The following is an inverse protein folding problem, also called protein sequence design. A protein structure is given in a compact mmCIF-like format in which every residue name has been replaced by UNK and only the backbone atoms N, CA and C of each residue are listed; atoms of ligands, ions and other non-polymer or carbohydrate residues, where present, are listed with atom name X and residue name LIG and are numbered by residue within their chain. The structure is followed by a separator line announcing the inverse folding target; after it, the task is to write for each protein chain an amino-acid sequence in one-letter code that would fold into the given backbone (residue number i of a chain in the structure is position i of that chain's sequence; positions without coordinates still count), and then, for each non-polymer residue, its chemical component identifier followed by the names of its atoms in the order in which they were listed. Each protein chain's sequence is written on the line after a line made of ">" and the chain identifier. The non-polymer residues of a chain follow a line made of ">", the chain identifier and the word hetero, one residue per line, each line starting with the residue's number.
data_IF_473952641804
#
_entry.id   IF_473952641804
#
_cell.length_a   1.000
_cell.length_b   1.000
_cell.length_c   1.000
_cell.angle_alpha   90.00
_cell.angle_beta   90.00
_cell.angle_gamma   90.00
#
_symmetry.space_group_name_H-M   'P 1'
#
loop_
_entity.id
_entity.type
_entity.pdbx_description
1 polymer ?
#
# COMPACT_ATOMS: atom_id res chain seq x y z
N UNK A 1 78.47 67.15 -42.49
CA UNK A 1 78.02 67.34 -41.24
C UNK A 1 77.09 68.15 -41.06
N UNK A 2 75.57 67.49 -40.78
CA UNK A 2 74.67 68.77 -40.42
C UNK A 2 73.52 67.73 -40.08
N UNK A 3 73.59 67.62 -38.69
CA UNK A 3 72.73 66.87 -37.74
C UNK A 3 71.35 67.50 -37.62
N UNK A 4 69.92 67.29 -37.67
CA UNK A 4 68.57 68.07 -37.64
C UNK A 4 68.04 67.11 -36.55
N UNK A 5 68.02 67.54 -35.52
CA UNK A 5 67.09 66.85 -34.22
C UNK A 5 66.01 66.82 -34.25
N UNK A 6 65.54 66.03 -33.90
CA UNK A 6 63.83 65.10 -33.70
C UNK A 6 63.34 66.02 -33.20
N UNK A 7 61.91 66.73 -33.12
CA UNK A 7 61.40 66.95 -31.65
C UNK A 7 60.25 66.00 -31.79
N UNK A 8 60.02 65.40 -30.49
CA UNK A 8 58.69 64.39 -30.38
C UNK A 8 57.91 65.62 -29.74
N UNK A 9 56.87 65.75 -30.51
CA UNK A 9 55.32 66.24 -29.65
C UNK A 9 54.70 65.03 -29.00
N UNK A 10 54.43 64.97 -27.68
CA UNK A 10 53.96 64.31 -26.67
C UNK A 10 52.32 64.61 -26.81
N UNK A 11 51.43 64.01 -27.27
CA UNK A 11 50.09 64.52 -27.37
C UNK A 11 49.68 64.14 -25.93
N UNK A 12 49.24 65.10 -25.31
CA UNK A 12 48.24 64.65 -24.00
C UNK A 12 47.05 63.78 -24.03
N UNK A 13 46.87 62.63 -24.62
CA UNK A 13 45.85 61.94 -24.45
C UNK A 13 45.01 62.56 -23.31
N UNK A 14 43.62 63.35 -23.59
CA UNK A 14 42.70 63.51 -22.83
C UNK A 14 41.97 62.33 -22.35
N UNK A 15 42.02 62.27 -20.98
CA UNK A 15 40.98 61.25 -20.19
C UNK A 15 39.63 61.20 -21.11
N UNK A 16 38.65 60.02 -20.75
CA UNK A 16 37.42 59.98 -21.25
C UNK A 16 36.62 61.33 -20.56
N UNK A 17 35.28 61.87 -20.99
CA UNK A 17 35.04 63.13 -20.63
C UNK A 17 34.59 63.09 -19.41
N UNK A 18 34.65 63.84 -18.42
CA UNK A 18 34.34 63.47 -16.77
C UNK A 18 32.95 63.36 -16.70
N UNK A 19 32.04 63.47 -17.55
CA UNK A 19 30.59 63.40 -17.65
C UNK A 19 30.19 61.42 -18.25
N UNK A 20 30.94 60.90 -18.59
CA UNK A 20 30.92 59.24 -19.16
C UNK A 20 31.68 58.50 -17.50
N UNK A 21 32.38 58.54 -16.81
CA UNK A 21 32.56 59.00 -15.62
C UNK A 21 31.47 59.20 -14.15
N UNK A 22 31.36 60.06 -14.29
CA UNK A 22 29.95 60.31 -13.50
C UNK A 22 29.03 59.32 -14.17
N UNK A 23 28.31 59.39 -15.00
CA UNK A 23 27.66 58.72 -15.59
C UNK A 23 27.57 56.82 -14.78
N UNK A 24 28.75 56.35 -14.95
CA UNK A 24 29.14 55.38 -15.03
C UNK A 24 28.62 54.42 -13.35
N UNK A 25 29.35 56.22 -12.67
CA UNK A 25 29.60 56.15 -10.95
C UNK A 25 28.11 56.07 -10.26
N UNK A 26 27.07 56.70 -10.89
CA UNK A 26 25.73 56.95 -10.77
C UNK A 26 24.87 55.54 -11.18
N UNK A 27 24.99 55.03 -12.41
CA UNK A 27 24.74 53.39 -12.63
C UNK A 27 24.85 52.62 -11.92
N UNK A 28 26.10 52.61 -11.42
CA UNK A 28 27.17 51.67 -10.40
C UNK A 28 26.18 51.81 -8.93
N UNK A 29 26.14 52.86 -8.47
CA UNK A 29 25.20 53.41 -7.23
C UNK A 29 23.46 52.85 -7.56
N UNK A 30 23.61 52.90 -8.39
CA UNK A 30 21.52 52.73 -8.60
C UNK A 30 21.32 51.25 -8.73
N UNK A 31 22.20 50.63 -9.22
CA UNK A 31 22.20 48.71 -9.48
C UNK A 31 22.16 48.45 -7.95
N UNK A 32 23.53 49.29 -6.93
CA UNK A 32 23.59 48.78 -5.62
C UNK A 32 22.67 49.27 -4.83
N UNK A 33 22.18 49.85 -4.99
CA UNK A 33 20.51 49.89 -4.10
C UNK A 33 19.66 49.33 -4.44
N UNK A 34 19.20 48.75 -5.52
CA UNK A 34 18.52 48.21 -5.79
C UNK A 34 18.52 47.16 -5.45
N UNK A 35 19.87 45.99 -5.65
CA UNK A 35 20.32 44.79 -5.39
C UNK A 35 20.21 44.81 -3.24
N UNK A 36 20.55 45.78 -2.89
CA UNK A 36 20.92 46.01 -1.25
C UNK A 36 19.22 45.97 -0.62
N UNK A 37 18.51 46.70 -1.72
CA UNK A 37 16.79 46.70 -1.24
C UNK A 37 16.34 45.50 -1.47
N UNK A 38 16.69 44.04 -2.11
CA UNK A 38 15.79 43.08 -2.15
C UNK A 38 16.44 42.28 -0.96
N UNK A 39 17.72 42.27 -0.49
CA UNK A 39 18.26 41.42 0.43
C UNK A 39 17.73 41.35 2.28
N UNK A 40 17.18 42.57 2.33
CA UNK A 40 16.53 42.75 3.79
C UNK A 40 15.43 42.36 3.87
N UNK A 41 14.67 41.70 3.13
CA UNK A 41 12.98 41.78 3.65
C UNK A 41 12.69 39.80 3.27
N UNK A 42 13.78 39.50 3.59
CA UNK A 42 13.36 37.77 3.34
C UNK A 42 13.76 36.62 4.55
N UNK A 43 13.09 37.59 5.85
CA UNK A 43 12.97 36.77 7.21
C UNK A 43 11.92 37.42 7.41
N UNK A 44 10.48 37.14 6.63
CA UNK A 44 9.33 36.58 7.26
C UNK A 44 8.35 35.56 6.18
N UNK A 45 7.50 34.94 6.57
CA UNK A 45 6.69 34.06 6.48
C UNK A 45 5.64 34.17 5.52
N UNK A 46 5.31 34.26 4.15
CA UNK A 46 3.52 33.68 3.45
C UNK A 46 3.89 33.56 2.25
N UNK A 47 3.09 32.22 1.97
CA UNK A 47 3.00 32.10 0.25
C UNK A 47 2.48 33.46 -0.49
N UNK A 48 3.09 33.89 -1.38
CA UNK A 48 2.73 34.18 -2.54
C UNK A 48 3.75 33.76 -3.62
N UNK A 49 3.16 33.35 -4.45
CA UNK A 49 4.33 33.68 -5.83
C UNK A 49 3.86 34.09 -6.60
N UNK A 50 4.57 35.31 -6.64
CA UNK A 50 5.30 36.65 -7.72
C UNK A 50 6.21 36.49 -7.63
N UNK A 51 7.33 35.86 -8.08
CA UNK A 51 8.47 36.30 -9.14
C UNK A 51 8.42 36.36 -10.15
N UNK A 52 7.22 36.34 -10.70
CA UNK A 52 7.30 36.89 -12.58
C UNK A 52 7.66 38.19 -12.21
N UNK A 53 7.63 39.22 -11.73
CA UNK A 53 7.79 40.36 -11.77
C UNK A 53 9.37 40.97 -11.94
N UNK A 54 10.36 40.03 -11.29
CA UNK A 54 11.76 40.72 -11.46
C UNK A 54 12.41 40.65 -12.83
N UNK A 55 12.08 39.53 -13.74
CA UNK A 55 12.77 39.13 -15.29
C UNK A 55 11.97 40.21 -16.21
N UNK A 56 10.70 40.51 -15.85
CA UNK A 56 10.47 41.75 -16.78
C UNK A 56 10.45 42.56 -16.45
N UNK A 57 10.96 43.13 -15.83
CA UNK A 57 11.76 44.23 -14.94
C UNK A 57 13.27 44.49 -15.42
N UNK A 58 13.61 43.33 -15.46
CA UNK A 58 15.13 43.59 -15.91
C UNK A 58 15.16 43.74 -17.65
N UNK A 59 14.14 42.91 -18.08
CA UNK A 59 14.22 43.08 -19.61
C UNK A 59 13.44 44.16 -20.43
N UNK A 60 12.42 44.85 -19.26
CA UNK A 60 12.19 46.10 -19.71
C UNK A 60 13.20 47.67 -19.66
N UNK A 61 13.95 47.51 -18.18
CA UNK A 61 15.17 48.22 -17.73
C UNK A 61 16.23 47.79 -19.50
N UNK A 62 16.43 46.76 -19.75
CA UNK A 62 17.11 46.57 -20.94
C UNK A 62 16.68 47.06 -22.20
N UNK A 63 15.52 47.07 -22.33
CA UNK A 63 15.05 47.91 -23.26
C UNK A 63 15.01 49.49 -23.36
N UNK A 64 15.00 50.11 -22.08
CA UNK A 64 14.92 51.32 -21.52
C UNK A 64 16.43 51.95 -22.24
N UNK A 65 17.27 51.24 -21.74
CA UNK A 65 18.97 51.37 -21.94
C UNK A 65 19.66 51.52 -23.06
N UNK A 66 18.68 50.56 -23.93
CA UNK A 66 18.54 50.41 -25.54
C UNK A 66 18.14 51.53 -25.90
N UNK A 67 17.39 51.84 -25.80
CA UNK A 67 16.50 52.74 -26.57
C UNK A 67 17.37 54.23 -26.23
N UNK A 68 17.93 54.51 -24.83
CA UNK A 68 18.07 56.04 -24.07
C UNK A 68 19.77 56.04 -25.20
N UNK A 69 20.47 54.84 -25.37
CA UNK A 69 21.53 55.25 -25.73
C UNK A 69 21.61 54.86 -27.31
N UNK A 70 20.24 54.41 -28.29
CA UNK A 70 20.23 54.36 -29.52
C UNK A 70 19.95 56.27 -29.58
N UNK A 71 18.97 56.83 -28.88
CA UNK A 71 18.56 58.27 -29.14
C UNK A 71 20.27 59.43 -29.05
N UNK A 72 21.09 58.90 -27.93
CA UNK A 72 21.97 59.83 -27.76
C UNK A 72 22.79 59.43 -28.92
N UNK A 73 22.93 58.24 -29.42
CA UNK A 73 23.79 57.95 -30.46
C UNK A 73 23.24 58.78 -31.55
N UNK A 74 21.79 59.13 -31.92
CA UNK A 74 21.36 59.59 -33.04
C UNK A 74 21.83 60.80 -32.72
N UNK A 75 21.54 61.57 -31.61
CA UNK A 75 21.91 62.87 -31.53
C UNK A 75 23.18 63.60 -31.41
N UNK A 76 24.82 62.64 -31.27
CA UNK A 76 25.28 62.77 -31.45
C UNK A 76 26.01 62.87 -33.19
N UNK A 77 25.09 62.14 -33.77
CA UNK A 77 25.80 62.02 -35.57
C UNK A 77 24.87 63.48 -35.64
N UNK A 78 23.82 63.96 -35.14
CA UNK A 78 23.41 65.11 -35.89
C UNK A 78 24.03 65.98 -35.52
N UNK A 79 24.93 66.32 -34.34
CA UNK A 79 25.58 67.23 -34.26
C UNK A 79 27.03 67.29 -34.56
N UNK A 80 27.31 66.52 -35.61
CA UNK A 80 28.28 66.21 -36.85
C UNK A 80 29.84 65.36 -36.23
N UNK A 81 29.34 64.37 -35.01
CA UNK A 81 30.49 63.50 -34.55
C UNK A 81 30.63 62.79 -36.09
N UNK A 82 31.60 62.09 -36.17
CA UNK A 82 32.25 61.29 -37.40
C UNK A 82 31.67 60.20 -36.66
N UNK A 83 30.84 59.25 -37.90
CA UNK A 83 30.51 57.85 -37.16
C UNK A 83 31.46 57.07 -36.59
N UNK A 84 32.35 57.01 -36.95
CA UNK A 84 33.59 56.32 -36.72
C UNK A 84 34.16 56.49 -35.43
N UNK A 85 34.09 57.39 -34.62
CA UNK A 85 34.59 58.11 -33.06
C UNK A 85 33.16 57.79 -32.68
N UNK A 86 31.95 57.94 -32.95
CA UNK A 86 31.18 57.90 -32.06
C UNK A 86 30.72 56.06 -32.09
N UNK A 87 31.12 54.87 -32.96
CA UNK A 87 30.60 53.54 -32.90
C UNK A 87 31.30 52.99 -31.89
N UNK A 88 32.65 53.28 -32.05
CA UNK A 88 33.85 52.37 -31.12
C UNK A 88 33.65 52.46 -29.73
N UNK A 89 33.81 53.66 -28.99
CA UNK A 89 34.06 54.08 -27.37
C UNK A 89 32.45 53.37 -27.21
N UNK A 90 31.13 53.81 -28.04
CA UNK A 90 29.99 53.80 -27.47
C UNK A 90 29.55 52.30 -27.27
N UNK A 91 29.93 51.78 -28.42
CA UNK A 91 29.54 49.85 -28.53
C UNK A 91 30.17 49.56 -27.64
N UNK A 92 31.64 49.46 -27.00
CA UNK A 92 32.48 48.96 -26.26
C UNK A 92 31.49 49.59 -24.89
N UNK A 93 31.06 50.83 -24.38
CA UNK A 93 30.44 51.02 -23.17
C UNK A 93 29.08 50.43 -23.11
N UNK A 94 28.42 49.96 -24.01
CA UNK A 94 27.26 49.71 -24.67
C UNK A 94 27.53 47.85 -23.82
N UNK A 95 28.61 47.49 -24.80
CA UNK A 95 28.96 46.10 -24.29
C UNK A 95 29.56 45.83 -22.61
N UNK A 96 30.07 46.75 -21.98
CA UNK A 96 30.13 46.69 -20.83
C UNK A 96 29.14 46.73 -19.74
N UNK A 97 28.10 47.56 -19.72
CA UNK A 97 26.89 47.56 -19.58
C UNK A 97 25.64 46.82 -19.32
N UNK A 98 25.74 45.99 -20.59
CA UNK A 98 24.97 45.31 -21.21
C UNK A 98 25.67 43.51 -20.16
N UNK A 99 26.78 43.33 -19.89
CA UNK A 99 27.56 42.71 -19.94
C UNK A 99 26.42 41.58 -18.87
N UNK A 100 26.55 42.60 -17.41
CA UNK A 100 26.38 41.90 -16.18
C UNK A 100 24.63 41.73 -16.60
N UNK A 101 24.08 42.56 -17.38
CA UNK A 101 22.38 42.30 -17.25
C UNK A 101 22.06 40.58 -17.98
N UNK A 102 23.05 40.55 -18.78
CA UNK A 102 22.90 39.38 -19.88
C UNK A 102 23.00 38.29 -19.30
N UNK A 103 23.90 38.39 -17.88
CA UNK A 103 24.77 37.23 -17.21
C UNK A 103 23.53 37.26 -15.69
N UNK A 104 23.19 37.96 -15.15
CA UNK A 104 21.58 38.01 -14.22
C UNK A 104 20.85 37.29 -14.67
N UNK A 105 20.12 37.30 -16.45
CA UNK A 105 18.89 37.10 -17.41
C UNK A 105 19.62 35.40 -17.45
N UNK A 106 20.78 35.08 -17.80
CA UNK A 106 21.31 33.77 -18.03
C UNK A 106 21.32 33.07 -16.62
N UNK A 107 21.38 33.81 -15.62
CA UNK A 107 21.55 33.44 -13.99
C UNK A 107 19.83 32.61 -13.98
N UNK A 108 18.83 33.98 -13.79
CA UNK A 108 17.36 33.68 -13.51
C UNK A 108 16.95 32.94 -14.54
N UNK A 109 16.95 32.22 -15.99
CA UNK A 109 16.42 31.58 -16.67
C UNK A 109 17.61 30.15 -16.24
N UNK A 110 18.38 30.09 -15.74
CA UNK A 110 19.01 28.80 -14.88
C UNK A 110 18.47 28.13 -13.88
N UNK A 111 18.22 29.55 -13.01
CA UNK A 111 17.20 29.20 -11.80
C UNK A 111 15.86 29.13 -11.99
N UNK A 112 14.74 29.30 -12.60
CA UNK A 112 13.79 28.77 -13.23
C UNK A 112 13.95 27.44 -13.86
N UNK A 113 14.94 26.64 -14.87
CA UNK A 113 15.18 25.76 -15.28
C UNK A 113 15.17 24.58 -14.25
N UNK A 114 16.19 24.84 -13.17
CA UNK A 114 16.22 24.15 -12.21
C UNK A 114 15.16 24.05 -11.42
N UNK A 115 14.16 24.81 -11.18
CA UNK A 115 12.99 25.01 -10.27
C UNK A 115 12.53 23.96 -11.36
N UNK A 116 11.74 24.13 -12.49
CA UNK A 116 10.84 23.12 -13.03
C UNK A 116 11.20 22.30 -13.08
N UNK A 117 12.81 21.75 -13.21
CA UNK A 117 12.95 20.11 -13.12
C UNK A 117 12.63 19.75 -11.98
N UNK A 118 13.19 20.54 -10.74
CA UNK A 118 12.60 19.95 -9.19
C UNK A 118 11.50 19.59 -9.16
N UNK A 119 10.25 20.53 -9.86
CA UNK A 119 8.85 20.16 -9.61
C UNK A 119 8.55 18.65 -10.19
N UNK A 120 9.33 18.71 -11.99
CA UNK A 120 8.87 17.41 -12.53
C UNK A 120 9.14 16.07 -11.71
N UNK A 121 9.95 16.64 -10.96
CA UNK A 121 11.16 15.63 -10.34
C UNK A 121 9.79 15.07 -9.10
N UNK A 122 8.98 16.35 -8.22
CA UNK A 122 8.36 15.69 -7.51
C UNK A 122 7.09 15.29 -7.82
N UNK A 123 6.59 15.91 -8.79
CA UNK A 123 5.22 15.52 -9.18
C UNK A 123 5.16 13.78 -10.29
N UNK A 124 6.97 13.31 -10.93
CA UNK A 124 7.21 12.37 -10.96
C UNK A 124 7.09 11.09 -10.01
N UNK A 125 7.84 11.18 -8.91
CA UNK A 125 7.75 10.54 -7.49
C UNK A 125 6.27 10.70 -6.97
N UNK A 126 5.54 11.77 -6.96
CA UNK A 126 4.15 11.58 -6.19
C UNK A 126 3.20 10.51 -7.14
N UNK A 127 2.92 10.50 -8.41
CA UNK A 127 2.78 9.81 -9.29
C UNK A 127 2.93 8.09 -8.96
N UNK A 128 4.25 8.15 -8.81
CA UNK A 128 4.79 6.29 -8.28
C UNK A 128 4.52 6.41 -7.06
N UNK A 129 4.58 7.12 -6.09
CA UNK A 129 3.70 6.79 -4.83
C UNK A 129 2.31 6.72 -4.80
N UNK A 130 1.66 7.40 -5.56
CA UNK A 130 0.14 7.03 -6.36
C UNK A 130 -0.07 5.44 -6.84
N UNK A 131 0.92 4.92 -7.04
CA UNK A 131 0.34 3.86 -8.32
C UNK A 131 1.09 2.48 -7.02
N UNK A 132 1.97 2.99 -6.30
CA UNK A 132 2.08 1.76 -5.09
C UNK A 132 1.20 1.91 -4.18
N UNK A 133 0.54 3.16 -4.09
CA UNK A 133 -0.79 3.16 -3.10
C UNK A 133 -1.78 2.44 -3.85
N UNK A 134 -2.27 2.28 -5.13
CA UNK A 134 -3.41 1.95 -5.74
C UNK A 134 -3.06 0.25 -5.60
N UNK A 135 -1.99 -0.04 -6.40
CA UNK A 135 -1.15 -1.48 -6.15
C UNK A 135 -1.74 -2.66 -4.53
N UNK A 136 -1.26 -1.60 -3.06
CA UNK A 136 -1.27 -2.07 -2.45
C UNK A 136 -2.98 -2.25 -1.72
N UNK A 137 -4.07 -1.04 -2.19
CA UNK A 137 -5.10 -1.27 -1.81
C UNK A 137 -5.67 -2.02 -2.52
N UNK A 138 -5.53 -2.61 -4.11
CA UNK A 138 -5.76 -3.49 -5.08
C UNK A 138 -5.80 -5.08 -4.33
N UNK A 139 -4.60 -5.40 -4.03
CA UNK A 139 -4.10 -6.68 -3.22
C UNK A 139 -5.07 -6.39 -1.28
N UNK A 140 -5.21 -5.15 -1.06
CA UNK A 140 -5.62 -5.54 0.43
C UNK A 140 -7.41 -5.92 -0.02
N UNK A 141 -7.77 -5.87 -1.17
CA UNK A 141 -9.45 -6.21 -1.39
C UNK A 141 -9.32 -7.21 -2.15
N UNK A 142 -8.28 -8.46 -2.48
CA UNK A 142 -8.15 -9.63 -2.88
C UNK A 142 -8.02 -10.24 -1.24
N UNK A 143 -7.09 -9.51 -0.43
CA UNK A 143 -7.16 -10.29 0.96
C UNK A 143 -8.16 -10.14 1.82
N UNK A 144 -8.64 -9.12 1.60
CA UNK A 144 -10.47 -9.05 2.39
C UNK A 144 -11.25 -10.41 1.31
N UNK A 145 -11.48 -10.73 0.25
CA UNK A 145 -12.17 -11.25 -0.76
C UNK A 145 -11.48 -12.99 -0.05
N UNK A 146 -10.65 -12.98 -0.28
CA UNK A 146 -10.01 -14.29 0.67
C UNK A 146 -10.75 -14.66 2.35
N UNK A 147 -10.21 -13.50 2.46
CA UNK A 147 -10.78 -13.98 4.27
C UNK A 147 -12.09 -13.82 4.83
N UNK A 148 -13.17 -12.96 3.79
CA UNK A 148 -14.77 -13.60 3.42
C UNK A 148 -14.97 -14.78 3.23
N UNK A 149 -14.29 -15.52 2.16
CA UNK A 149 -14.43 -17.12 2.15
C UNK A 149 -13.70 -17.75 2.80
N UNK A 150 -12.63 -17.75 3.53
CA UNK A 150 -12.07 -18.33 4.91
C UNK A 150 -12.99 -18.38 6.31
N UNK A 151 -13.67 -17.36 6.41
CA UNK A 151 -14.95 -17.16 7.18
C UNK A 151 -15.91 -17.94 7.04
N UNK A 152 -16.58 -17.63 5.81
CA UNK A 152 -17.51 -18.36 5.37
C UNK A 152 -17.34 -20.37 5.49
N UNK A 153 -16.06 -20.64 4.70
CA UNK A 153 -16.03 -21.84 4.57
C UNK A 153 -15.80 -22.62 6.56
N UNK A 154 -15.35 -21.53 7.75
CA UNK A 154 -14.89 -22.44 8.76
C UNK A 154 -16.70 -22.61 9.63
N UNK A 155 -17.75 -21.46 8.81
CA UNK A 155 -18.80 -21.32 9.42
C UNK A 155 -19.88 -22.21 9.31
N UNK A 156 -19.58 -22.94 7.67
CA UNK A 156 -20.13 -23.79 7.89
C UNK A 156 -19.42 -25.42 8.30
N UNK A 157 -18.07 -25.54 8.04
CA UNK A 157 -17.83 -26.31 9.09
C UNK A 157 -18.12 -26.43 10.51
N UNK A 158 -18.34 -25.71 11.18
CA UNK A 158 -19.11 -25.50 12.17
C UNK A 158 -20.29 -26.16 12.45
N UNK A 159 -21.09 -25.09 11.82
CA UNK A 159 -22.26 -25.78 11.45
C UNK A 159 -22.57 -27.79 11.23
N UNK A 160 -22.05 -27.67 10.28
CA UNK A 160 -21.41 -29.45 10.04
C UNK A 160 -21.08 -30.35 11.17
N UNK A 161 -20.28 -29.62 11.67
CA UNK A 161 -19.47 -30.23 13.28
C UNK A 161 -20.95 -30.81 14.18
N UNK A 162 -21.87 -29.08 14.51
CA UNK A 162 -22.84 -29.69 15.55
C UNK A 162 -23.61 -30.38 15.11
N UNK A 163 -23.79 -30.76 13.76
CA UNK A 163 -25.25 -31.70 13.41
C UNK A 163 -24.83 -33.10 13.28
N UNK A 164 -23.30 -32.91 13.25
CA UNK A 164 -22.48 -34.38 13.31
C UNK A 164 -22.66 -34.75 14.75
N UNK A 165 -22.14 -33.46 15.85
CA UNK A 165 -22.47 -34.17 17.44
C UNK A 165 -24.16 -34.21 17.47
N UNK A 166 -24.62 -33.94 17.31
CA UNK A 166 -26.20 -33.77 17.22
C UNK A 166 -26.66 -35.67 16.60
N UNK A 167 -26.45 -35.76 15.59
CA UNK A 167 -26.43 -37.42 14.93
C UNK A 167 -26.12 -37.78 15.64
N UNK A 168 -24.36 -38.09 16.38
CA UNK A 168 -23.93 -38.78 16.90
C UNK A 168 -24.13 -39.16 18.85
N UNK A 169 -24.95 -38.19 19.32
CA UNK A 169 -25.56 -37.95 20.12
C UNK A 169 -27.17 -38.95 20.21
N UNK A 170 -27.87 -38.82 19.15
CA UNK A 170 -29.10 -39.55 19.15
C UNK A 170 -28.67 -40.98 18.65
N UNK A 171 -27.54 -40.97 17.95
CA UNK A 171 -27.54 -42.78 17.43
C UNK A 171 -26.30 -43.40 19.11
N UNK A 172 -25.97 -42.75 20.02
CA UNK A 172 -25.31 -43.33 21.24
C UNK A 172 -27.08 -43.71 22.05
N UNK A 173 -27.80 -42.24 22.77
CA UNK A 173 -29.23 -42.52 22.44
C UNK A 173 -30.12 -44.02 22.53
N UNK A 174 -30.02 -44.08 21.05
CA UNK A 174 -30.71 -45.22 20.44
C UNK A 174 -29.93 -46.80 21.20
N UNK A 175 -28.45 -46.34 21.01
CA UNK A 175 -27.78 -47.60 21.23
C UNK A 175 -28.01 -47.77 22.60
N UNK A 176 -28.01 -47.08 23.47
CA UNK A 176 -28.20 -47.57 24.88
C UNK A 176 -29.78 -47.80 25.17
N UNK A 177 -30.58 -47.58 24.11
CA UNK A 177 -31.66 -48.16 24.75
C UNK A 177 -32.44 -49.67 23.93
N UNK A 178 -31.41 -49.62 23.05
CA UNK A 178 -31.54 -51.10 22.25
C UNK A 178 -31.14 -51.82 23.23
N UNK A 179 -29.65 -51.89 23.80
CA UNK A 179 -29.10 -52.70 25.15
C UNK A 179 -29.79 -53.00 26.05
N UNK A 180 -30.63 -51.72 26.47
CA UNK A 180 -31.66 -51.59 27.74
C UNK A 180 -32.79 -52.94 27.92
N UNK A 181 -33.46 -52.85 26.61
CA UNK A 181 -34.31 -53.56 25.49
C UNK A 181 -33.88 -54.88 25.53
N UNK A 182 -32.62 -55.22 25.33
CA UNK A 182 -31.96 -56.60 24.85
C UNK A 182 -31.33 -56.98 26.18
N UNK A 183 -30.69 -56.51 27.22
CA UNK A 183 -30.96 -57.01 28.52
C UNK A 183 -32.07 -57.24 29.05
N UNK A 184 -33.15 -56.62 28.57
CA UNK A 184 -34.61 -56.91 30.15
C UNK A 184 -35.33 -58.12 28.81
N UNK A 185 -35.38 -58.23 27.94
CA UNK A 185 -35.60 -59.12 26.86
C UNK A 185 -34.93 -60.39 27.14
N UNK A 186 -33.48 -60.36 27.45
CA UNK A 186 -32.72 -61.81 27.71
C UNK A 186 -33.40 -62.23 29.45
N UNK A 187 -33.26 -61.17 29.92
CA UNK A 187 -34.32 -61.29 31.91
C UNK A 187 -34.97 -62.41 31.53
N UNK A 188 -35.94 -61.79 30.69
CA UNK A 188 -37.51 -62.46 30.53
C UNK A 188 -37.34 -63.54 30.01
N UNK A 189 -36.47 -63.69 28.99
CA UNK A 189 -36.49 -65.12 28.31
C UNK A 189 -35.97 -66.05 29.33
N UNK A 190 -35.05 -65.92 29.79
CA UNK A 190 -34.55 -66.60 30.95
C UNK A 190 -35.47 -67.01 31.92
N UNK A 191 -36.21 -66.45 32.86
CA UNK A 191 -37.12 -66.49 33.35
C UNK A 191 -38.46 -67.01 32.78
N UNK A 192 -38.90 -67.13 31.82
CA UNK A 192 -39.85 -67.47 31.03
C UNK A 192 -39.07 -69.58 31.02
N UNK A 193 -37.97 -69.90 30.02
CA UNK A 193 -37.48 -70.85 30.16
C UNK A 193 -37.60 -71.65 31.16
N UNK A 194 -37.16 -70.85 32.59
CA UNK A 194 -36.72 -71.55 33.78
C UNK A 194 -38.03 -71.42 34.39
N UNK A 195 -39.59 -70.88 33.83
CA UNK A 195 -40.45 -71.54 34.47
C UNK A 195 -41.09 -72.52 33.32
N UNK A 196 -40.91 -72.54 32.13
CA UNK A 196 -41.34 -73.77 30.90
C UNK A 196 -40.47 -75.29 31.72
N UNK A 197 -39.16 -74.70 32.07
CA UNK A 197 -38.31 -75.89 32.57
C UNK A 197 -38.81 -76.78 34.22
N UNK A 198 -39.47 -75.77 34.98
CA UNK A 198 -39.67 -76.45 36.19
C UNK A 198 -41.57 -76.79 35.64
N UNK A 199 -42.46 -76.35 34.83
CA UNK A 199 -43.61 -77.24 34.95
C UNK A 199 -43.58 -78.77 33.88
N UNK A 200 -42.18 -78.48 33.18
CA UNK A 200 -42.10 -79.71 32.72
C UNK A 200 -41.53 -80.88 33.65
N UNK A 201 -40.79 -80.20 34.98
CA UNK A 201 -39.70 -81.13 35.91
C UNK A 201 -41.00 -81.82 36.22
N UNK A 202 -41.64 -80.99 36.89
CA UNK A 202 -43.73 -81.18 37.38
C UNK A 202 -44.52 -82.21 36.89
N UNK A 203 -44.41 -81.82 35.66
CA UNK A 203 -45.30 -83.07 34.70
C UNK A 203 -44.30 -84.34 34.53
N UNK A 204 -42.80 -84.46 34.55
CA UNK A 204 -42.26 -85.87 34.34
C UNK A 204 -41.99 -86.13 36.13
N UNK A 205 -42.05 -85.76 36.59
CA UNK A 205 -42.66 -86.39 38.00
C UNK A 205 -43.72 -86.79 38.49
N UNK A 206 -44.90 -86.15 38.41
CA UNK A 206 -46.53 -86.50 38.37
C UNK A 206 -46.48 -87.78 37.38
N UNK A 207 -46.13 -87.75 36.58
CA UNK A 207 -46.40 -88.81 35.10
C UNK A 207 -44.92 -90.23 35.91
N UNK A 208 -44.10 -90.14 36.54
CA UNK A 208 -43.29 -91.35 36.92
C UNK A 208 -44.16 -91.57 37.78
N UNK A 209 -44.67 -90.84 38.77
CA UNK A 209 -45.43 -91.57 40.06
C UNK A 209 -47.02 -91.79 39.55
N UNK A 210 -47.12 -91.47 38.32
CA UNK A 210 -48.82 -92.37 38.21
C UNK A 210 -48.18 -93.86 37.43
N UNK A 211 -47.03 -94.02 37.02
CA UNK A 211 -46.66 -95.58 35.93
C UNK A 211 -46.29 -96.09 37.61
N UNK A 212 -45.51 -95.45 38.56
CA UNK A 212 -44.95 -96.01 39.30
C UNK A 212 -46.50 -97.06 40.25
N UNK A 213 -47.70 -96.25 40.42
CA UNK A 213 -48.77 -96.41 41.18
C UNK A 213 -49.45 -97.63 40.24
N UNK A 214 -49.46 -97.73 38.70
CA UNK A 214 -49.93 -98.73 38.59
C UNK A 214 -49.40 -100.03 39.13
N UNK A 215 -50.06 -100.70 39.48
CA UNK A 215 -49.58 -102.36 39.28
C UNK A 215 -49.15 -103.05 38.79
N UNK A 216 -48.30 -102.31 37.81
CA UNK A 216 -47.69 -103.16 36.09
C UNK A 216 -46.47 -102.94 36.24
N UNK A 217 -46.17 -104.41 35.89
CA UNK A 217 -44.37 -104.46 35.98
C UNK A 217 -44.00 -104.37 35.10
N UNK A 218 -43.29 -102.78 34.78
CA UNK A 218 -42.31 -101.56 34.29
C UNK A 218 -41.00 -102.41 33.70
N UNK A 219 -40.51 -103.13 34.61
CA UNK A 219 -39.59 -103.95 34.58
C UNK A 219 -39.47 -104.61 33.64
N UNK A 220 -41.11 -105.70 33.00
CA UNK A 220 -40.91 -106.21 31.57
C UNK A 220 -41.14 -105.67 30.42
N UNK A 221 -41.58 -104.19 30.70
CA UNK A 221 -41.79 -103.47 29.42
C UNK A 221 -40.31 -102.62 29.04
N UNK A 222 -39.84 -103.07 28.30
CA UNK A 222 -38.29 -102.06 27.88
C UNK A 222 -39.00 -100.59 26.94
N UNK A 223 -40.01 -100.78 27.17
CA UNK A 223 -40.19 -99.13 26.21
C UNK A 223 -41.04 -98.52 27.14
N UNK A 224 -41.88 -98.95 28.62
CA UNK A 224 -41.94 -97.96 29.98
C UNK A 224 -40.62 -97.61 30.50
N UNK A 225 -40.02 -98.79 31.05
CA UNK A 225 -38.16 -98.53 31.21
C UNK A 225 -37.33 -97.29 30.05
N UNK A 226 -37.45 -97.14 29.48
CA UNK A 226 -36.42 -96.70 28.58
C UNK A 226 -37.26 -95.08 28.80
N UNK A 227 -38.54 -94.70 28.72
CA UNK A 227 -39.23 -93.56 29.47
C UNK A 227 -39.26 -93.22 29.88
N UNK A 228 -39.23 -94.16 31.64
CA UNK A 228 -38.47 -93.64 32.77
C UNK A 228 -37.07 -93.03 32.86
N UNK A 229 -36.41 -94.07 32.53
CA UNK A 229 -35.01 -93.33 32.48
C UNK A 229 -34.97 -92.14 31.67
N UNK A 230 -35.10 -91.88 30.45
CA UNK A 230 -35.58 -90.64 29.52
C UNK A 230 -36.25 -89.70 30.68
N UNK A 231 -36.80 -89.51 31.25
CA UNK A 231 -37.74 -88.76 32.13
C UNK A 231 -36.79 -88.14 33.59
N UNK A 232 -35.95 -89.00 33.94
CA UNK A 232 -35.20 -89.24 35.11
C UNK A 232 -33.64 -88.04 34.89
N UNK A 233 -33.72 -88.06 33.54
CA UNK A 233 -32.18 -87.23 33.11
C UNK A 233 -33.07 -85.87 32.37
N UNK A 234 -32.60 -85.05 33.06
CA UNK A 234 -33.18 -83.07 33.06
C UNK A 234 -33.02 -82.70 31.15
N UNK A 235 -34.33 -82.56 30.90
CA UNK A 235 -34.71 -82.25 29.57
C UNK A 235 -33.61 -80.74 28.95
N UNK A 236 -33.01 -80.17 30.18
CA UNK A 236 -32.43 -79.49 29.51
C UNK A 236 -30.67 -79.53 29.87
N UNK A 237 -29.87 -80.31 30.07
CA UNK A 237 -28.36 -80.71 30.02
C UNK A 237 -27.89 -80.58 28.60
#
# INVERSE_FOLDING_TARGET
>A
MTSRKKASQREEREGPPCIFTRLRDLSAKCLQTTISYVHEDQEEMHDSITPISSCGQIIDLRNQIKQQLTDMKTDLQIRGLSKDMADGPLNISLTMAFQPLETEMCSMKNKEIAIARSILAVISHTVDICKMIQAVQSSNRILEEKLASVRKSRMEVRLLQQELFKKVKITEERKNKLQEIEMKTQVVGKENMDTVANKVIIIQEIFQRCILSTHTDWSEDPHLTRLLLKMKDSPFQ
#
